data_IF_965367325643
#
_entry.id   IF_965367325643
#
_cell.length_a   1.000
_cell.length_b   1.000
_cell.length_c   1.000
_cell.angle_alpha   90.00
_cell.angle_beta   90.00
_cell.angle_gamma   90.00
#
_symmetry.space_group_name_H-M   'P 1'
#
loop_
_entity.id
_entity.type
_entity.pdbx_description
1 polymer ?
#
# COMPACT_ATOMS: atom_id res chain seq x y z
N UNK A 1 6.48 -7.56 -3.76
CA UNK A 1 5.66 -8.07 -3.03
C UNK A 1 3.75 -7.99 -4.56
N UNK A 2 3.10 -8.91 -4.18
CA UNK A 2 2.51 -9.23 -5.43
C UNK A 2 1.31 -7.92 -5.25
N UNK A 3 0.86 -7.04 -6.52
CA UNK A 3 -0.36 -6.12 -6.07
C UNK A 3 -1.50 -7.08 -5.41
N UNK A 4 -2.39 -6.53 -4.85
CA UNK A 4 -3.70 -6.79 -4.03
C UNK A 4 -4.43 -5.96 -3.91
N UNK A 5 -6.21 -5.43 -4.11
CA UNK A 5 -7.07 -5.11 -4.11
C UNK A 5 -7.58 -4.26 -2.85
N UNK A 6 -6.80 -3.71 -2.18
CA UNK A 6 -6.72 -3.52 -0.90
C UNK A 6 -7.12 -2.02 -1.13
N UNK A 7 -8.24 -1.80 0.15
CA UNK A 7 -8.84 -0.11 -0.47
C UNK A 7 -7.78 0.88 0.74
N UNK A 8 -7.45 1.76 0.08
CA UNK A 8 -6.52 3.02 0.83
C UNK A 8 -7.74 4.04 0.68
N UNK A 9 -7.60 4.93 2.25
CA UNK A 9 -7.79 5.80 2.72
C UNK A 9 -7.04 7.17 2.42
N UNK A 10 -6.98 7.45 0.72
CA UNK A 10 -5.93 8.42 0.65
C UNK A 10 -7.04 9.97 0.76
N UNK A 11 -6.19 10.97 1.78
CA UNK A 11 -6.38 11.76 2.03
C UNK A 11 -5.36 12.59 0.92
N UNK A 12 -4.54 12.60 0.36
CA UNK A 12 -3.84 13.68 -0.88
C UNK A 12 -2.93 12.58 -1.99
N UNK A 13 -2.99 12.82 -2.97
CA UNK A 13 -2.52 12.27 -3.88
C UNK A 13 -1.93 13.45 -4.97
N UNK A 14 -0.98 12.98 -5.42
CA UNK A 14 -0.33 14.25 -6.99
C UNK A 14 0.51 13.26 -7.61
N UNK A 15 0.89 13.61 -8.64
CA UNK A 15 2.35 13.21 -9.53
C UNK A 15 3.19 12.70 -8.88
N UNK A 16 3.59 12.94 -7.52
CA UNK A 16 4.85 12.61 -7.39
C UNK A 16 5.06 11.89 -5.72
N UNK A 17 3.81 12.42 -4.51
CA UNK A 17 3.50 11.67 -4.02
C UNK A 17 2.13 11.39 -3.13
N UNK A 18 1.94 10.42 -2.37
CA UNK A 18 0.45 10.24 -2.22
C UNK A 18 1.10 10.03 0.14
N UNK A 19 -0.35 10.73 0.53
CA UNK A 19 -0.68 10.50 1.35
C UNK A 19 -2.25 9.93 2.05
N UNK A 20 -2.04 8.85 2.90
CA UNK A 20 -2.35 7.95 3.21
C UNK A 20 -2.94 7.66 4.91
N UNK A 21 -4.13 7.64 5.21
CA UNK A 21 -4.65 7.93 6.40
C UNK A 21 -4.97 6.37 6.54
N UNK A 22 -3.63 5.57 7.01
CA UNK A 22 -3.79 3.52 7.36
C UNK A 22 -4.24 3.46 8.87
N UNK A 23 -5.50 2.82 8.19
CA UNK A 23 -6.01 2.03 9.65
C UNK A 23 -4.94 1.57 10.45
N UNK A 24 -5.28 1.17 11.66
CA UNK A 24 -4.78 0.37 12.54
C UNK A 24 -5.10 -1.30 12.86
N UNK A 25 -3.69 -2.15 12.56
CA UNK A 25 -3.73 -3.19 12.13
C UNK A 25 -3.59 -3.64 10.90
N UNK A 26 -3.20 -2.35 9.87
CA UNK A 26 -3.03 -2.79 8.60
C UNK A 26 -1.39 -2.34 8.81
N UNK A 27 -0.62 -3.97 8.25
CA UNK A 27 0.65 -4.07 8.57
C UNK A 27 1.53 -2.82 6.93
N UNK A 28 2.85 -2.23 7.06
CA UNK A 28 3.17 -1.89 6.20
C UNK A 28 3.89 -2.26 5.27
N UNK A 29 4.82 -2.94 5.31
CA UNK A 29 5.98 -4.06 4.37
C UNK A 29 5.73 -5.69 4.60
N UNK A 30 5.71 -5.95 3.27
CA UNK A 30 5.48 -7.94 3.74
C UNK A 30 7.04 -8.00 4.88
N UNK A 31 6.51 -8.97 6.04
CA UNK A 31 7.66 -9.28 6.66
C UNK A 31 7.26 -10.85 7.18
N UNK A 32 8.48 -11.92 7.71
CA UNK A 32 7.89 -12.83 8.26
C UNK A 32 7.01 -12.87 9.51
N UNK A 33 5.82 -13.66 9.23
CA UNK A 33 4.65 -13.59 10.16
C UNK A 33 3.10 -12.72 9.24
N UNK A 34 4.06 -11.88 8.30
CA UNK A 34 2.96 -10.93 7.30
C UNK A 34 3.39 -10.62 6.18
N UNK A 35 3.74 -12.16 5.10
CA UNK A 35 3.91 -12.14 3.68
C UNK A 35 3.16 -10.97 2.92
N UNK A 36 2.27 -10.57 2.96
CA UNK A 36 0.75 -10.32 2.26
C UNK A 36 -0.23 -9.20 2.82
N UNK A 37 -1.16 -8.92 2.32
CA UNK A 37 -2.28 -7.95 2.76
C UNK A 37 -1.65 -6.56 3.77
N UNK A 38 -0.31 -6.06 3.24
CA UNK A 38 0.51 -5.03 3.54
C UNK A 38 -0.08 -3.78 3.05
N UNK A 39 0.32 -2.52 3.28
CA UNK A 39 0.20 -1.31 2.68
C UNK A 39 0.96 -1.33 1.14
N UNK A 40 1.93 -2.25 1.17
CA UNK A 40 3.00 -2.26 -0.14
C UNK A 40 1.91 -2.85 -1.21
N UNK A 41 1.38 -4.06 -0.38
CA UNK A 41 0.48 -4.77 -2.01
C UNK A 41 -0.95 -3.90 -2.19
N UNK A 42 -1.14 -3.03 -1.56
CA UNK A 42 -1.93 -2.41 -1.79
C UNK A 42 -1.72 -1.26 -2.46
N UNK A 43 -0.26 -0.35 -2.43
CA UNK A 43 0.28 0.47 -3.23
C UNK A 43 0.68 0.11 -4.20
N UNK A 44 1.08 -1.27 -4.36
CA UNK A 44 1.72 -1.69 -5.79
C UNK A 44 0.32 -2.57 -7.03
N UNK A 45 -0.59 -2.35 -6.07
CA UNK A 45 -2.21 -2.51 -7.13
C UNK A 45 -2.75 -1.08 -7.41
N UNK A 46 -2.09 0.31 -6.84
CA UNK A 46 -2.74 1.55 -7.11
C UNK A 46 -2.13 2.28 -8.02
N UNK A 47 -0.61 1.85 -7.49
CA UNK A 47 0.56 2.87 -8.53
C UNK A 47 0.78 2.25 -9.34
N UNK A 48 0.96 2.19 -10.87
CA UNK A 48 1.42 1.41 -11.72
C UNK A 48 2.80 1.18 -12.50
N UNK A 49 3.35 2.67 -11.83
CA UNK A 49 5.13 3.17 -12.10
C UNK A 49 5.30 2.83 -10.77
N UNK A 50 5.26 2.50 -9.35
CA UNK A 50 6.20 2.44 -8.21
C UNK A 50 7.06 1.55 -8.56
N UNK A 51 8.14 1.44 -8.22
CA UNK A 51 9.04 0.19 -8.03
C UNK A 51 9.18 -0.35 -6.81
N UNK A 52 8.75 -1.43 -6.95
CA UNK A 52 8.71 -2.26 -5.50
C UNK A 52 10.03 -3.02 -5.19
#
# INVERSE_FOLDING_TARGET
>A
AIPQDIPLNIVYEDASIIVINKPAGMVVHPAPGNPDQTLVNALLFHCHDLSG
#
